data_IF_354070789882
#
_entry.id   IF_354070789882
#
_cell.length_a   1.000
_cell.length_b   1.000
_cell.length_c   1.000
_cell.angle_alpha   90.00
_cell.angle_beta   90.00
_cell.angle_gamma   90.00
#
_symmetry.space_group_name_H-M   'P 1'
#
loop_
_entity.id
_entity.type
_entity.pdbx_description
1 polymer ?
#
# COMPACT_ATOMS: atom_id res chain seq x y z
N UNK A 1 15.90 -17.61 40.75
CA UNK A 1 15.33 -16.65 39.70
C UNK A 1 15.30 -16.19 38.33
N UNK A 2 14.92 -16.97 37.21
CA UNK A 2 15.65 -15.74 36.18
C UNK A 2 14.84 -14.67 35.55
N UNK A 3 15.97 -13.88 35.72
CA UNK A 3 15.16 -12.02 35.42
C UNK A 3 14.39 -11.95 34.12
N UNK A 4 13.87 -11.37 34.04
CA UNK A 4 12.74 -11.42 32.83
C UNK A 4 13.26 -10.27 32.30
N UNK A 5 13.12 -10.01 30.75
CA UNK A 5 13.64 -9.55 29.64
C UNK A 5 13.83 -8.07 29.54
N UNK A 6 14.64 -7.52 30.02
CA UNK A 6 14.75 -5.69 30.35
C UNK A 6 13.68 -5.23 29.36
N UNK A 7 12.65 -4.14 29.93
CA UNK A 7 12.14 -3.29 29.16
C UNK A 7 13.45 -2.33 29.09
N UNK A 8 14.05 -1.99 28.18
CA UNK A 8 14.93 -1.29 27.95
C UNK A 8 14.32 -0.51 26.31
N UNK A 9 14.28 0.98 26.61
CA UNK A 9 13.91 1.94 25.56
C UNK A 9 14.54 1.71 24.38
N UNK A 10 13.87 1.25 22.91
CA UNK A 10 14.36 0.98 21.43
C UNK A 10 14.69 1.85 21.00
N UNK A 11 16.34 0.99 20.84
CA UNK A 11 17.88 2.12 20.61
C UNK A 11 17.71 2.66 19.32
N UNK A 12 17.61 4.13 18.93
CA UNK A 12 16.93 4.95 18.06
C UNK A 12 18.41 4.45 17.66
N UNK A 13 18.32 4.42 15.84
CA UNK A 13 19.34 3.75 14.84
C UNK A 13 19.20 5.71 13.99
N UNK A 14 19.93 5.96 13.95
CA UNK A 14 19.81 7.44 12.55
C UNK A 14 19.64 6.85 11.72
N UNK A 15 18.70 6.59 10.69
CA UNK A 15 18.83 6.28 9.46
C UNK A 15 19.14 7.14 8.13
N UNK A 16 19.92 6.85 7.21
CA UNK A 16 20.44 7.45 6.22
C UNK A 16 20.24 7.09 4.37
N UNK A 17 20.44 8.02 3.83
CA UNK A 17 19.84 7.20 2.54
C UNK A 17 20.20 6.35 1.63
N UNK A 18 21.49 6.12 2.46
CA UNK A 18 22.31 5.21 1.69
C UNK A 18 21.59 3.72 2.39
N UNK A 19 20.56 3.75 3.37
CA UNK A 19 20.44 2.62 3.72
C UNK A 19 18.74 2.15 2.95
N UNK A 20 18.83 3.29 2.28
CA UNK A 20 17.26 2.44 1.69
C UNK A 20 17.52 2.34 0.42
N UNK A 21 19.11 2.35 -0.30
CA UNK A 21 19.79 1.77 -1.18
C UNK A 21 20.26 0.44 -1.09
N UNK A 22 20.92 0.52 0.35
CA UNK A 22 21.11 -0.61 0.88
C UNK A 22 19.36 -1.54 0.80
N UNK A 23 18.64 -1.19 1.43
CA UNK A 23 17.47 -2.36 1.56
C UNK A 23 16.61 -2.57 0.06
N UNK A 24 17.16 -1.54 -0.87
CA UNK A 24 16.44 -1.89 -1.98
C UNK A 24 17.37 -3.21 -2.71
N UNK A 25 18.94 -2.86 -2.71
CA UNK A 25 19.67 -3.76 -3.30
C UNK A 25 19.76 -5.21 -2.54
N UNK A 26 18.99 -5.22 -0.97
CA UNK A 26 19.12 -6.31 -0.20
C UNK A 26 17.63 -7.09 -0.86
N UNK A 27 16.43 -6.45 -0.73
CA UNK A 27 15.35 -7.04 -1.50
C UNK A 27 15.36 -7.67 -2.86
N UNK A 28 16.37 -6.49 -3.66
CA UNK A 28 16.41 -7.17 -4.86
C UNK A 28 17.66 -8.46 -5.47
N UNK A 29 18.34 -8.62 -4.14
CA UNK A 29 19.47 -9.80 -4.06
C UNK A 29 18.05 -11.14 -3.71
N UNK A 30 17.30 -11.01 -2.78
CA UNK A 30 16.61 -11.81 -2.28
C UNK A 30 15.65 -12.60 -3.35
N UNK A 31 14.82 -11.75 -4.06
CA UNK A 31 14.27 -11.94 -5.25
C UNK A 31 14.87 -12.73 -6.10
N UNK A 32 15.71 -12.41 -6.29
CA UNK A 32 16.90 -12.84 -7.38
C UNK A 32 17.11 -14.50 -7.21
N UNK A 33 17.72 -14.84 -5.55
CA UNK A 33 17.80 -16.23 -5.01
C UNK A 33 16.21 -16.76 -4.94
N UNK A 34 15.23 -16.48 -4.77
CA UNK A 34 14.03 -17.09 -4.96
C UNK A 34 12.98 -16.19 -5.45
N UNK A 35 12.75 -16.30 -6.81
CA UNK A 35 12.27 -15.74 -7.53
C UNK A 35 11.10 -15.96 -7.86
N UNK A 36 10.30 -17.30 -7.32
CA UNK A 36 8.98 -17.95 -7.73
C UNK A 36 8.21 -17.18 -6.74
N UNK A 37 8.65 -16.85 -5.29
CA UNK A 37 8.13 -16.49 -4.40
C UNK A 37 7.14 -15.09 -5.05
N UNK A 38 8.25 -14.02 -5.17
CA UNK A 38 7.98 -12.76 -5.73
C UNK A 38 6.73 -12.92 -7.18
N UNK A 39 7.07 -13.83 -7.94
CA UNK A 39 6.52 -14.23 -9.60
C UNK A 39 5.13 -14.79 -8.82
N UNK A 40 5.12 -15.67 -8.38
CA UNK A 40 3.65 -16.30 -7.82
C UNK A 40 2.63 -14.62 -6.73
N UNK A 41 3.25 -14.50 -6.02
CA UNK A 41 2.86 -13.64 -5.14
C UNK A 41 2.30 -12.19 -5.81
N UNK A 42 3.14 -11.85 -6.71
CA UNK A 42 3.28 -10.68 -7.96
C UNK A 42 2.18 -11.23 -8.81
N UNK A 43 2.26 -12.21 -9.28
CA UNK A 43 1.01 -12.85 -10.54
C UNK A 43 -0.80 -12.43 -10.12
N UNK A 44 -0.43 -12.90 -8.97
CA UNK A 44 -2.03 -13.45 -8.62
C UNK A 44 -2.42 -12.54 -7.76
N UNK A 45 -1.73 -10.81 -8.04
CA UNK A 45 -2.23 -9.75 -7.77
C UNK A 45 -2.42 -8.69 -9.30
N UNK A 46 -1.74 -9.19 -10.15
CA UNK A 46 -1.90 -8.66 -11.42
C UNK A 46 -3.18 -9.47 -12.25
N UNK A 47 -3.07 -10.87 -11.75
CA UNK A 47 -4.60 -11.57 -12.33
C UNK A 47 -5.60 -10.65 -11.55
N UNK A 48 -5.65 -10.06 -10.79
CA UNK A 48 -6.60 -10.05 -9.97
C UNK A 48 -7.07 -8.51 -10.39
N UNK A 49 -5.85 -7.54 -10.45
CA UNK A 49 -5.86 -6.21 -11.27
C UNK A 49 -6.77 -6.40 -12.69
N UNK A 50 -5.80 -7.45 -13.63
CA UNK A 50 -6.79 -7.44 -14.67
C UNK A 50 -7.57 -7.95 -14.61
N UNK A 51 -8.63 -8.76 -13.83
CA UNK A 51 -9.97 -9.05 -13.89
C UNK A 51 -10.72 -7.82 -13.65
N UNK A 52 -10.20 -7.40 -13.00
CA UNK A 52 -11.39 -5.87 -11.51
C UNK A 52 -11.26 -5.02 -13.13
N UNK A 53 -9.94 -4.54 -14.31
CA UNK A 53 -9.99 -3.82 -15.51
C UNK A 53 -10.70 -4.43 -15.95
N UNK A 54 -10.81 -5.56 -16.73
CA UNK A 54 -11.76 -6.26 -17.87
C UNK A 54 -13.19 -6.54 -16.92
N UNK A 55 -13.46 -6.57 -16.04
CA UNK A 55 -14.99 -6.83 -15.60
C UNK A 55 -15.71 -5.06 -15.70
N UNK A 56 -14.59 -4.37 -14.89
CA UNK A 56 -15.36 -2.80 -14.95
C UNK A 56 -15.42 -2.06 -16.73
N UNK A 57 -14.67 -2.66 -17.34
CA UNK A 57 -14.48 -2.48 -19.00
C UNK A 57 -15.76 -2.88 -19.43
N UNK A 58 -16.09 -4.42 -19.24
CA UNK A 58 -17.30 -5.46 -19.83
C UNK A 58 -18.72 -4.43 -18.99
N UNK A 59 -18.85 -4.02 -17.82
CA UNK A 59 -20.07 -3.44 -17.32
C UNK A 59 -19.78 -1.62 -17.35
N UNK A 60 -19.29 -1.36 -18.83
CA UNK A 60 -19.43 0.45 -18.99
C UNK A 60 -19.33 1.08 -17.71
N UNK A 61 -18.24 0.80 -16.54
CA UNK A 61 -18.08 1.21 -15.05
C UNK A 61 -16.66 1.69 -15.13
N UNK A 62 -15.71 2.23 -16.65
CA UNK A 62 -14.15 2.62 -16.47
C UNK A 62 -13.89 3.23 -15.42
N UNK A 63 -14.89 4.48 -15.13
CA UNK A 63 -14.31 5.39 -14.31
C UNK A 63 -14.33 4.56 -12.49
N UNK A 64 -14.64 3.57 -12.33
CA UNK A 64 -14.02 3.00 -11.25
C UNK A 64 -13.11 1.87 -11.23
N UNK A 65 -12.25 2.12 -12.57
CA UNK A 65 -10.91 1.06 -12.19
C UNK A 65 -10.26 2.42 -11.71
N UNK A 66 -10.01 3.40 -11.46
CA UNK A 66 -9.09 4.36 -11.29
C UNK A 66 -9.36 4.30 -9.49
N UNK A 67 -10.47 4.01 -8.81
CA UNK A 67 -10.47 4.24 -7.53
C UNK A 67 -10.36 2.17 -7.26
N UNK A 68 -10.74 1.36 -7.71
CA UNK A 68 -10.24 0.20 -7.68
C UNK A 68 -8.96 0.28 -7.72
N UNK A 69 -7.63 0.39 -8.88
CA UNK A 69 -6.47 0.62 -9.15
C UNK A 69 -5.99 1.02 -7.52
N UNK A 70 -6.42 2.11 -7.11
CA UNK A 70 -5.78 2.91 -6.09
C UNK A 70 -6.68 2.07 -4.37
N UNK A 71 -7.33 1.37 -4.63
CA UNK A 71 -7.69 0.55 -3.38
C UNK A 71 -7.24 -0.63 -3.07
N UNK A 72 -7.19 -1.16 -4.50
CA UNK A 72 -6.48 -2.64 -4.75
C UNK A 72 -4.74 -3.21 -3.70
N UNK A 73 -4.23 -1.71 -3.70
CA UNK A 73 -3.01 -1.86 -2.58
C UNK A 73 -3.13 -2.18 -1.27
N UNK A 74 -4.70 -2.12 -0.87
CA UNK A 74 -5.32 -2.35 0.71
C UNK A 74 -4.99 -3.85 1.32
N UNK A 75 -4.62 -4.69 0.22
CA UNK A 75 -4.23 -5.94 0.92
C UNK A 75 -2.75 -6.30 0.56
N UNK A 76 -2.00 -5.07 -0.01
CA UNK A 76 -0.61 -5.12 -0.05
C UNK A 76 0.35 -5.89 1.02
N UNK A 77 0.26 -5.19 2.33
CA UNK A 77 0.61 -5.39 3.39
C UNK A 77 0.83 -7.06 3.59
N UNK A 78 -0.15 -7.68 3.50
CA UNK A 78 -0.37 -9.14 3.80
C UNK A 78 0.68 -9.79 2.49
N UNK A 79 0.73 -9.34 1.43
CA UNK A 79 1.48 -10.12 0.27
C UNK A 79 2.98 -9.49 0.71
N UNK A 80 3.37 -8.14 1.07
CA UNK A 80 4.66 -7.85 1.68
C UNK A 80 5.09 -8.70 2.83
N UNK A 81 3.84 -9.28 4.35
CA UNK A 81 4.35 -10.08 5.07
C UNK A 81 5.24 -11.35 4.29
N UNK A 82 4.29 -12.24 3.56
CA UNK A 82 5.16 -13.22 2.80
C UNK A 82 6.24 -13.04 2.30
N UNK A 83 6.60 -12.04 1.61
CA UNK A 83 8.08 -11.65 0.97
C UNK A 83 9.10 -11.53 1.94
N UNK A 84 8.26 -10.68 3.22
CA UNK A 84 9.64 -10.74 4.48
C UNK A 84 10.10 -11.91 4.67
N UNK A 85 8.76 -13.02 4.93
CA UNK A 85 9.03 -14.24 5.00
C UNK A 85 10.42 -14.90 4.62
N UNK A 86 10.11 -15.05 3.45
CA UNK A 86 11.05 -15.24 2.12
C UNK A 86 12.51 -14.43 2.50
N UNK A 87 12.51 -13.50 2.81
CA UNK A 87 14.07 -12.80 3.12
C UNK A 87 14.54 -12.94 4.25
N UNK A 88 13.81 -13.19 5.36
CA UNK A 88 14.21 -13.14 6.63
C UNK A 88 14.55 -15.04 6.65
N UNK A 89 14.12 -15.65 6.09
CA UNK A 89 14.93 -17.37 5.65
C UNK A 89 16.08 -17.43 4.88
N UNK A 90 15.83 -16.66 4.06
CA UNK A 90 16.99 -16.85 3.20
C UNK A 90 18.66 -15.75 4.02
N UNK A 91 17.97 -14.64 5.20
CA UNK A 91 19.05 -14.08 5.59
C UNK A 91 19.58 -14.97 6.96
N UNK A 92 18.25 -15.98 7.32
CA UNK A 92 19.28 -17.37 8.57
C UNK A 92 19.84 -18.30 7.59
N UNK A 93 19.87 -18.28 6.26
CA UNK A 93 20.78 -19.55 5.28
C UNK A 93 19.80 -20.74 5.20
N UNK A 94 18.34 -20.57 5.68
CA UNK A 94 17.12 -21.45 5.51
C UNK A 94 16.69 -21.48 4.26
N UNK A 95 16.06 -23.01 3.98
CA UNK A 95 15.51 -22.60 2.30
C UNK A 95 13.87 -22.23 2.75
N UNK A 96 13.36 -21.21 1.94
CA UNK A 96 12.04 -20.84 1.98
C UNK A 96 11.24 -21.98 1.23
N UNK A 97 9.91 -21.92 2.09
CA UNK A 97 8.51 -23.06 1.81
C UNK A 97 7.77 -22.09 2.09
N UNK A 98 6.95 -22.61 1.07
CA UNK A 98 5.35 -22.21 0.88
C UNK A 98 4.47 -22.46 2.01
N UNK A 99 4.58 -23.58 2.92
CA UNK A 99 3.90 -23.59 3.70
C UNK A 99 3.87 -22.56 4.93
N UNK A 100 5.54 -22.19 5.32
CA UNK A 100 5.83 -21.03 6.09
C UNK A 100 5.17 -19.63 5.74
N UNK A 101 5.36 -19.18 4.71
CA UNK A 101 5.10 -18.40 3.70
C UNK A 101 3.40 -18.19 4.25
N UNK A 102 2.49 -19.33 3.54
CA UNK A 102 1.56 -18.90 3.75
C UNK A 102 1.05 -19.06 5.64
N UNK A 103 1.34 -19.98 6.15
CA UNK A 103 1.56 -19.85 7.47
C UNK A 103 1.64 -18.17 8.14
N UNK A 104 2.53 -17.59 7.80
CA UNK A 104 2.89 -16.14 8.40
C UNK A 104 1.63 -15.50 7.84
N UNK A 105 1.16 -15.40 6.56
CA UNK A 105 -0.06 -14.70 5.87
C UNK A 105 -1.19 -15.15 6.99
N UNK A 106 -1.32 -16.10 7.10
CA UNK A 106 -2.43 -16.44 7.53
C UNK A 106 -2.63 -16.28 9.17
N UNK A 107 -1.58 -16.22 10.23
CA UNK A 107 -1.38 -15.70 11.28
C UNK A 107 -1.72 -14.38 11.18
N UNK A 108 -0.94 -13.55 9.96
CA UNK A 108 -1.45 -12.05 10.20
C UNK A 108 -2.85 -11.80 10.04
N UNK A 109 -3.82 -12.28 9.75
CA UNK A 109 -5.28 -12.23 9.58
C UNK A 109 -5.87 -11.60 10.84
N UNK A 110 -5.06 -12.06 12.01
CA UNK A 110 -5.82 -11.42 13.49
C UNK A 110 -6.23 -9.91 13.04
N UNK A 111 -7.00 -9.46 14.26
CA UNK A 111 -8.12 -8.60 14.35
C UNK A 111 -7.20 -7.30 13.97
N UNK A 112 -6.27 -6.72 14.56
CA UNK A 112 -5.13 -5.53 14.27
C UNK A 112 -4.83 -5.09 12.81
N UNK A 113 -4.56 -6.11 11.98
CA UNK A 113 -4.22 -5.71 10.51
C UNK A 113 -5.50 -5.49 9.49
N UNK A 114 -6.70 -6.03 10.76
CA UNK A 114 -7.88 -5.61 9.81
C UNK A 114 -8.31 -4.39 10.47
N UNK A 115 -8.17 -3.33 11.13
CA UNK A 115 -8.27 -2.86 12.16
C UNK A 115 -7.31 -1.36 10.88
N UNK A 116 -6.33 -1.82 10.72
CA UNK A 116 -5.13 -1.37 10.14
C UNK A 116 -5.66 -1.32 8.19
N UNK A 117 -6.67 -2.13 8.06
CA UNK A 117 -7.72 -2.41 6.91
C UNK A 117 -8.41 -1.39 6.17
N UNK A 118 -9.18 -1.30 8.23
CA UNK A 118 -10.63 -0.08 8.05
C UNK A 118 -9.75 1.40 8.09
N UNK A 119 -8.52 1.30 8.49
CA UNK A 119 -8.14 2.94 8.73
C UNK A 119 -7.82 3.18 7.16
N UNK A 120 -6.98 2.65 6.75
CA UNK A 120 -6.65 2.98 4.79
C UNK A 120 -7.72 2.74 4.24
N UNK A 121 -8.79 2.26 4.32
CA UNK A 121 -10.45 2.34 3.64
C UNK A 121 -10.63 3.53 3.64
N UNK A 122 -11.02 4.34 5.16
CA UNK A 122 -11.58 5.36 5.29
C UNK A 122 -10.69 6.63 5.10
N UNK A 123 -9.34 6.78 4.98
CA UNK A 123 -8.74 7.48 4.30
C UNK A 123 -8.74 7.38 2.89
N UNK A 124 -9.08 6.16 2.20
CA UNK A 124 -9.33 6.15 1.09
C UNK A 124 -10.88 6.83 0.82
N UNK A 125 -11.69 6.05 1.36
CA UNK A 125 -12.74 7.40 1.53
C UNK A 125 -13.23 8.34 1.31
N UNK A 126 -12.62 8.98 2.59
CA UNK A 126 -12.26 10.72 2.57
C UNK A 126 -11.62 10.80 1.19
N UNK A 127 -10.14 10.18 0.96
CA UNK A 127 -9.97 10.93 -0.38
C UNK A 127 -10.94 10.33 -1.75
N UNK A 128 -11.40 9.88 -1.64
CA UNK A 128 -12.47 9.56 -2.99
C UNK A 128 -13.42 10.89 -3.00
N UNK A 129 -14.16 11.21 -1.44
CA UNK A 129 -14.98 12.60 -1.26
C UNK A 129 -13.96 13.38 -1.89
N UNK A 130 -12.62 13.96 -1.49
CA UNK A 130 -11.68 14.77 -1.61
C UNK A 130 -11.47 15.31 -3.42
N UNK A 131 -11.30 13.93 -4.23
CA UNK A 131 -11.33 14.34 -5.36
C UNK A 131 -12.60 14.63 -6.15
N UNK A 132 -14.17 13.76 -5.86
CA UNK A 132 -15.37 14.88 -6.37
C UNK A 132 -15.49 16.19 -5.50
N UNK A 133 -15.07 16.35 -4.35
CA UNK A 133 -15.02 18.20 -4.30
C UNK A 133 -14.25 18.78 -4.92
N UNK A 134 -12.92 18.96 -5.41
CA UNK A 134 -11.77 19.08 -5.99
C UNK A 134 -12.14 19.31 -7.38
N UNK A 135 -13.10 18.20 -8.19
CA UNK A 135 -13.68 18.40 -9.66
C UNK A 135 -14.80 19.48 -9.16
N UNK A 136 -15.31 19.22 -8.54
CA UNK A 136 -16.57 20.34 -8.42
C UNK A 136 -16.18 21.13 -7.99
N UNK A 137 -15.40 22.15 -7.34
CA UNK A 137 -14.48 23.59 -6.71
C UNK A 137 -13.85 24.23 -8.43
N UNK A 138 -13.52 23.26 -8.79
CA UNK A 138 -12.00 23.64 -9.77
C UNK A 138 -12.43 23.48 -11.60
N UNK A 139 -13.25 22.47 -11.63
CA UNK A 139 -13.69 21.63 -12.68
C UNK A 139 -15.45 22.22 -13.21
N UNK A 140 -16.04 22.61 -11.85
CA UNK A 140 -17.29 22.72 -12.21
C UNK A 140 -18.13 21.36 -12.27
N UNK A 141 -19.56 21.64 -12.32
CA UNK A 141 -20.51 20.30 -12.58
C UNK A 141 -20.09 19.56 -14.02
N UNK A 142 -19.19 20.01 -15.16
CA UNK A 142 -19.52 18.94 -15.99
C UNK A 142 -18.98 17.65 -16.20
N UNK A 143 -20.41 17.17 -16.90
CA UNK A 143 -19.85 15.89 -16.83
C UNK A 143 -18.52 15.50 -17.82
N UNK A 144 -17.47 15.29 -18.22
CA UNK A 144 -16.71 14.75 -18.86
C UNK A 144 -17.00 13.47 -20.04
N UNK A 145 -17.08 13.86 -21.21
CA UNK A 145 -18.13 12.82 -22.32
C UNK A 145 -17.10 11.51 -22.57
N UNK A 146 -15.83 11.89 -22.40
CA UNK A 146 -14.51 10.91 -22.50
C UNK A 146 -13.06 10.99 -21.14
N UNK A 147 -12.82 9.83 -21.60
CA UNK A 147 -11.38 10.34 -20.39
C UNK A 147 -10.57 11.03 -21.09
N UNK A 148 -10.52 11.15 -22.64
CA UNK A 148 -9.51 12.20 -23.62
C UNK A 148 -10.19 13.93 -23.29
N UNK A 149 -11.01 13.47 -23.34
CA UNK A 149 -11.57 15.17 -22.97
C UNK A 149 -11.41 15.87 -21.62
N UNK A 150 -11.24 14.76 -20.45
CA UNK A 150 -10.81 15.13 -19.03
C UNK A 150 -9.43 15.57 -19.37
N UNK A 151 -8.24 14.39 -19.87
CA UNK A 151 -6.65 15.04 -19.80
C UNK A 151 -6.80 16.15 -20.48
N UNK A 152 -7.35 16.29 -21.41
CA UNK A 152 -7.42 17.56 -22.33
C UNK A 152 -7.37 19.21 -21.30
N UNK A 153 -8.80 18.91 -20.64
CA UNK A 153 -9.18 20.01 -20.12
C UNK A 153 -8.02 19.94 -18.76
N UNK A 154 -8.20 19.12 -18.26
CA UNK A 154 -7.00 19.11 -16.96
C UNK A 154 -6.17 19.63 -17.34
N UNK A 155 -5.18 19.03 -18.27
CA UNK A 155 -3.36 19.46 -18.69
C UNK A 155 -3.15 20.81 -19.66
N UNK A 156 -4.38 21.44 -20.14
CA UNK A 156 -4.54 22.59 -21.14
C UNK A 156 -5.12 23.65 -20.36
N UNK A 157 -5.59 23.78 -19.67
CA UNK A 157 -6.73 24.78 -19.03
C UNK A 157 -5.65 25.62 -17.46
N UNK A 158 -5.85 26.49 -16.81
CA UNK A 158 -5.94 26.93 -15.74
C UNK A 158 -6.07 26.64 -14.86
N UNK A 159 -7.57 25.97 -14.87
CA UNK A 159 -8.42 25.71 -13.67
C UNK A 159 -7.99 24.32 -13.58
N UNK A 160 -7.75 23.62 -14.46
CA UNK A 160 -7.24 22.25 -14.44
C UNK A 160 -5.64 21.91 -14.06
N UNK A 161 -4.88 23.24 -13.91
CA UNK A 161 -3.88 22.92 -13.47
C UNK A 161 -3.50 23.74 -12.20
N UNK A 162 -4.50 24.10 -11.95
CA UNK A 162 -4.99 24.70 -10.57
C UNK A 162 -5.49 23.50 -9.92
N UNK A 163 -6.43 22.52 -10.44
CA UNK A 163 -6.99 21.55 -9.89
C UNK A 163 -5.91 20.67 -9.80
N UNK A 164 -5.39 20.12 -10.31
CA UNK A 164 -3.53 19.59 -10.38
C UNK A 164 -3.15 19.72 -9.39
N UNK A 165 -1.99 21.01 -9.03
CA UNK A 165 -1.72 21.65 -7.91
C UNK A 165 -2.38 21.41 -6.73
N UNK A 166 -3.59 22.20 -6.13
CA UNK A 166 -4.39 21.68 -5.15
C UNK A 166 -4.35 20.16 -4.98
N UNK A 167 -4.79 19.41 -5.75
CA UNK A 167 -4.48 17.90 -5.91
C UNK A 167 -3.54 17.53 -5.29
N UNK A 168 -2.51 17.72 -5.62
CA UNK A 168 -1.17 17.17 -5.16
C UNK A 168 -1.01 17.58 -3.85
N UNK A 169 -1.08 18.96 -3.31
CA UNK A 169 -1.17 18.94 -2.25
C UNK A 169 -2.26 18.63 -1.42
N UNK A 170 -2.78 18.15 -1.36
CA UNK A 170 -4.09 17.54 -0.21
C UNK A 170 -3.51 16.34 -0.33
N UNK A 171 -3.84 15.49 -1.72
CA UNK A 171 -3.20 14.33 -1.88
C UNK A 171 -1.57 14.25 -0.87
N UNK A 172 -0.62 14.68 -0.90
CA UNK A 172 0.64 14.71 -0.30
C UNK A 172 0.30 14.59 1.22
N UNK A 173 -0.89 15.40 1.69
CA UNK A 173 -1.00 15.82 2.95
C UNK A 173 -1.45 14.15 3.79
N UNK A 174 -2.57 14.07 2.92
CA UNK A 174 -3.43 12.73 3.15
C UNK A 174 -2.52 11.31 3.47
N UNK A 175 -1.57 11.52 2.10
CA UNK A 175 -0.67 10.43 1.88
C UNK A 175 0.55 10.69 2.99
N UNK A 176 0.90 11.68 3.46
CA UNK A 176 2.16 11.74 4.30
C UNK A 176 1.37 11.50 5.85
N UNK A 177 0.04 11.79 6.22
CA UNK A 177 -0.84 11.00 7.71
C UNK A 177 -0.75 9.58 7.02
N UNK A 178 -1.38 9.11 6.20
CA UNK A 178 -1.68 7.81 6.01
C UNK A 178 -0.16 6.89 6.16
N UNK A 179 1.26 7.43 5.52
CA UNK A 179 2.23 7.18 5.70
C UNK A 179 2.91 6.88 6.84
N UNK A 180 2.73 7.92 8.08
CA UNK A 180 2.95 8.55 9.44
C UNK A 180 2.77 7.21 10.02
N UNK A 181 0.71 6.90 9.72
CA UNK A 181 0.44 5.79 10.77
C UNK A 181 0.73 4.85 10.30
N UNK A 182 0.93 4.28 8.89
CA UNK A 182 1.13 3.04 8.64
C UNK A 182 2.84 2.23 8.96
N UNK A 183 3.66 3.60 9.04
CA UNK A 183 5.03 3.30 8.94
C UNK A 183 5.70 2.81 10.23
N UNK A 184 4.74 3.16 11.50
CA UNK A 184 4.86 3.07 13.09
C UNK A 184 3.96 1.51 13.41
N UNK A 185 2.91 1.73 12.82
CA UNK A 185 1.62 0.78 13.42
C UNK A 185 1.93 -0.10 12.91
N UNK A 186 2.41 -0.86 11.22
CA UNK A 186 2.96 -2.31 11.06
C UNK A 186 4.01 -2.77 11.27
N UNK A 187 4.84 -2.24 11.96
CA UNK A 187 6.20 -2.79 12.54
C UNK A 187 6.12 -3.16 13.92
N UNK A 188 4.79 -2.17 15.04
CA UNK A 188 4.73 -2.49 16.05
C UNK A 188 3.41 -3.42 16.21
N UNK A 189 2.78 -3.42 15.18
CA UNK A 189 1.72 -4.81 15.63
C UNK A 189 2.40 -5.99 14.93
N UNK A 190 3.36 -6.19 14.20
CA UNK A 190 3.97 -7.53 13.90
C UNK A 190 5.53 -7.67 14.90
N UNK A 191 5.82 -6.83 15.64
CA UNK A 191 6.64 -7.23 16.59
C UNK A 191 5.57 -7.87 18.24
N UNK A 192 4.83 -7.19 18.70
CA UNK A 192 3.50 -6.95 19.52
C UNK A 192 2.39 -7.66 19.38
N UNK A 193 2.16 -8.87 19.77
CA UNK A 193 1.22 -9.30 20.05
C UNK A 193 0.90 -8.46 21.72
N UNK A 194 -0.15 -6.95 21.28
CA UNK A 194 -0.46 -6.13 22.60
C UNK A 194 -1.82 -5.67 22.42
N UNK A 195 -2.72 -6.20 22.77
CA UNK A 195 -3.63 -5.74 23.18
C UNK A 195 -4.02 -4.35 23.57
N UNK A 196 -4.39 -3.70 22.19
CA UNK A 196 -4.63 -1.85 22.61
C UNK A 196 -5.98 -1.65 23.97
N UNK A 197 -5.16 -1.72 25.31
CA UNK A 197 -5.94 -1.04 25.84
C UNK A 197 -6.92 0.46 25.84
#
# INVERSE_FOLDING_TARGET
MPEAPGGGTPRIHTIEVRDLAAALKAGLRDFLRAPLFGLVIGGVFALIGAVIVLSLTIWELPWLIYPFAIGFPLVGPFAAVGLYEVSRRLAEGARPAWRDVFAVIWAQRRREVSWMAFVMLFVFWVWMYQVRLLIALFLGLVSFASFEQFLTVVFTTPHGLIFLAVGHVVGGVLALVLFSITVFSIPILLEREVDIV
#
